data_IF_148804788028
#
_entry.id   IF_148804788028
#
_cell.length_a   1.000
_cell.length_b   1.000
_cell.length_c   1.000
_cell.angle_alpha   90.00
_cell.angle_beta   90.00
_cell.angle_gamma   90.00
#
_symmetry.space_group_name_H-M   'P 1'
#
loop_
_entity.id
_entity.type
_entity.pdbx_description
1 polymer ?
#
# COMPACT_ATOMS: atom_id res chain seq x y z
N UNK A 1 4.90 -10.91 2.49
CA UNK A 1 5.48 -9.89 3.81
C UNK A 1 4.02 -9.92 4.65
N UNK A 2 4.16 -9.69 5.75
CA UNK A 2 2.78 -8.90 6.20
C UNK A 2 3.33 -7.97 7.65
N UNK A 3 2.77 -7.27 7.85
CA UNK A 3 3.06 -6.19 9.22
C UNK A 3 1.77 -5.63 9.65
N UNK A 4 1.95 -5.83 10.90
CA UNK A 4 0.82 -5.71 11.66
C UNK A 4 1.24 -4.55 13.08
N UNK A 5 0.98 -3.37 12.69
CA UNK A 5 1.15 -1.96 13.96
C UNK A 5 0.11 -1.41 14.85
N UNK A 6 0.55 -1.67 15.63
CA UNK A 6 -0.56 -0.80 16.81
C UNK A 6 -0.02 0.65 17.44
N UNK A 7 -0.37 1.28 17.28
CA UNK A 7 -0.41 2.85 18.24
C UNK A 7 -1.00 3.11 18.98
N UNK A 8 -0.51 3.04 20.16
CA UNK A 8 -1.69 3.41 21.45
C UNK A 8 -1.44 4.70 21.90
N UNK A 9 -2.17 5.99 22.30
CA UNK A 9 -2.30 7.15 22.56
C UNK A 9 -2.95 7.86 24.05
N UNK A 10 -2.03 7.82 25.06
CA UNK A 10 -2.92 8.03 26.28
C UNK A 10 -3.51 9.69 26.13
N UNK A 11 -4.88 9.91 26.11
CA UNK A 11 -5.58 11.00 25.79
C UNK A 11 -5.84 11.46 27.67
N UNK A 12 -6.04 12.60 27.43
CA UNK A 12 -6.63 13.93 28.75
C UNK A 12 -7.83 14.67 28.27
N UNK A 13 -8.92 14.31 28.27
CA UNK A 13 -9.63 14.68 28.11
C UNK A 13 -11.07 15.72 29.69
N UNK A 14 -10.30 16.88 29.96
CA UNK A 14 -10.66 17.66 31.40
C UNK A 14 -9.91 16.83 32.51
N UNK A 15 -10.70 15.96 33.30
CA UNK A 15 -10.29 15.31 34.68
C UNK A 15 -9.96 13.32 34.05
N UNK A 16 -10.55 13.58 32.86
CA UNK A 16 -10.45 12.20 32.50
C UNK A 16 -9.16 11.38 31.59
N UNK A 17 -9.01 10.45 31.60
CA UNK A 17 -7.79 9.99 31.03
C UNK A 17 -8.16 8.67 30.38
N UNK A 18 -8.48 8.88 29.38
CA UNK A 18 -8.79 7.31 28.33
C UNK A 18 -7.28 6.60 27.41
N UNK A 19 -7.53 5.53 26.80
CA UNK A 19 -6.11 5.19 26.08
C UNK A 19 -7.09 4.91 24.43
N UNK A 20 -6.87 5.78 22.95
CA UNK A 20 -6.52 5.20 21.73
C UNK A 20 -5.82 4.39 21.33
N UNK A 21 -6.49 3.44 20.44
CA UNK A 21 -5.37 2.42 19.99
C UNK A 21 -6.17 2.57 18.77
N UNK A 22 -5.21 2.95 17.90
CA UNK A 22 -5.14 2.75 16.07
C UNK A 22 -4.85 1.50 15.73
N UNK A 23 -5.11 0.63 14.70
CA UNK A 23 -4.22 -0.15 14.29
C UNK A 23 -4.11 -0.43 12.93
N UNK A 24 -2.98 -1.13 12.01
CA UNK A 24 -2.90 -1.13 10.97
C UNK A 24 -2.43 -2.77 10.60
N UNK A 25 -2.82 -3.09 9.25
CA UNK A 25 -2.83 -4.45 9.01
C UNK A 25 -2.03 -4.20 7.38
N UNK A 26 -0.85 -4.89 7.16
CA UNK A 26 -0.33 -4.53 5.44
C UNK A 26 -0.01 -6.42 5.11
N UNK A 27 -1.19 -6.69 4.24
CA UNK A 27 -0.09 -7.86 3.38
C UNK A 27 0.28 -7.91 2.14
N UNK A 28 1.55 -8.23 2.29
CA UNK A 28 2.24 -8.34 0.31
C UNK A 28 2.77 -9.09 -0.35
N UNK A 29 2.51 -9.81 -1.10
CA UNK A 29 2.71 -10.93 -1.82
C UNK A 29 3.04 -10.63 -3.12
N UNK A 30 4.61 -11.44 -3.65
CA UNK A 30 4.78 -10.82 -5.20
C UNK A 30 5.35 -12.29 -5.35
N UNK A 31 5.24 -12.25 -7.05
CA UNK A 31 5.30 -13.37 -7.69
C UNK A 31 6.48 -13.44 -8.66
N UNK A 32 7.24 -13.48 -9.22
CA UNK A 32 7.70 -14.02 -10.47
C UNK A 32 7.82 -14.76 -11.43
N UNK A 33 6.82 -13.90 -12.50
CA UNK A 33 5.66 -14.58 -13.70
C UNK A 33 6.89 -14.92 -14.64
N UNK A 34 8.22 -14.45 -14.85
CA UNK A 34 8.52 -14.39 -16.23
C UNK A 34 9.97 -13.91 -15.84
N UNK A 35 10.64 -15.39 -16.13
CA UNK A 35 12.42 -15.15 -16.38
C UNK A 35 12.88 -13.92 -16.03
N UNK A 36 12.83 -14.36 -14.34
CA UNK A 36 13.71 -13.23 -13.15
C UNK A 36 13.91 -14.80 -12.23
N UNK A 37 14.67 -14.73 -11.34
CA UNK A 37 14.98 -14.92 -10.00
C UNK A 37 14.65 -14.87 -8.79
N UNK A 38 14.00 -14.91 -8.09
CA UNK A 38 13.21 -14.77 -6.82
C UNK A 38 14.59 -14.49 -6.37
N UNK A 39 14.59 -12.99 -5.08
CA UNK A 39 15.98 -12.64 -4.24
C UNK A 39 15.50 -12.09 -3.17
N UNK A 40 16.12 -12.38 -1.97
CA UNK A 40 15.49 -11.33 -1.05
C UNK A 40 16.27 -9.80 -1.18
N UNK A 41 17.39 -9.47 -1.92
CA UNK A 41 17.68 -8.76 -2.40
C UNK A 41 17.61 -7.66 -3.64
N UNK A 42 17.36 -8.45 -4.44
CA UNK A 42 16.72 -8.01 -5.79
C UNK A 42 16.55 -8.93 -7.14
N UNK A 43 15.57 -8.48 -7.43
CA UNK A 43 15.35 -9.40 -8.88
C UNK A 43 16.27 -9.35 -10.01
N UNK A 44 16.12 -10.30 -10.28
CA UNK A 44 17.24 -10.73 -11.45
C UNK A 44 16.76 -11.10 -12.44
N UNK A 45 16.66 -10.63 -13.87
CA UNK A 45 16.31 -10.59 -15.26
C UNK A 45 17.62 -12.24 -16.00
N UNK A 46 16.99 -13.32 -16.41
CA UNK A 46 17.80 -14.10 -16.49
C UNK A 46 18.46 -13.55 -18.51
N UNK A 47 17.63 -13.06 -19.02
CA UNK A 47 17.97 -12.46 -20.03
C UNK A 47 17.77 -10.64 -19.91
N UNK A 48 18.73 -10.45 -19.60
CA UNK A 48 18.46 -8.55 -19.09
C UNK A 48 18.35 -8.11 -20.79
N UNK A 49 18.01 -7.03 -20.92
CA UNK A 49 17.49 -6.42 -22.04
C UNK A 49 18.79 -5.07 -21.78
N UNK A 50 20.07 -5.36 -22.77
CA UNK A 50 20.66 -4.72 -23.50
C UNK A 50 20.69 -4.14 -25.17
N UNK A 51 21.59 -2.99 -25.02
CA UNK A 51 21.73 -2.10 -26.44
C UNK A 51 22.50 -3.53 -27.20
N UNK A 52 23.03 -4.20 -26.77
CA UNK A 52 23.22 -5.53 -28.02
C UNK A 52 22.21 -6.69 -28.04
N UNK A 53 21.11 -6.43 -27.29
CA UNK A 53 20.00 -7.53 -26.85
C UNK A 53 19.14 -6.79 -26.83
N UNK A 54 18.42 -6.32 -27.68
CA UNK A 54 17.13 -5.84 -27.60
C UNK A 54 15.72 -6.42 -27.61
N UNK A 55 16.15 -7.74 -28.15
CA UNK A 55 15.05 -8.74 -28.11
C UNK A 55 14.74 -9.92 -26.80
N UNK A 56 15.55 -8.95 -25.62
CA UNK A 56 15.44 -9.43 -24.50
C UNK A 56 14.14 -9.44 -23.70
N UNK A 57 13.83 -10.10 -23.46
CA UNK A 57 12.77 -9.40 -22.15
C UNK A 57 12.56 -9.25 -21.13
N UNK A 58 13.80 -9.24 -20.39
CA UNK A 58 14.01 -9.12 -18.90
C UNK A 58 13.11 -9.67 -18.34
N UNK A 59 12.77 -9.21 -17.04
CA UNK A 59 11.99 -10.73 -15.86
C UNK A 59 10.89 -9.37 -15.54
N UNK A 60 9.62 -9.99 -15.41
CA UNK A 60 8.09 -9.97 -14.86
C UNK A 60 7.76 -10.33 -13.52
N UNK A 61 7.90 -9.36 -12.55
CA UNK A 61 7.06 -9.83 -11.35
C UNK A 61 5.75 -9.10 -10.92
N UNK A 62 4.47 -10.15 -10.59
CA UNK A 62 3.27 -9.42 -10.22
C UNK A 62 3.38 -9.24 -8.76
N UNK A 63 2.53 -8.33 -8.06
CA UNK A 63 2.41 -7.90 -6.89
C UNK A 63 1.40 -7.48 -6.63
N UNK A 64 0.64 -8.35 -5.52
CA UNK A 64 -0.33 -7.68 -5.13
C UNK A 64 -0.31 -7.11 -3.30
N UNK A 65 -1.20 -6.03 -2.91
CA UNK A 65 -0.97 -5.87 -1.76
C UNK A 65 -2.45 -5.59 -1.33
N UNK A 66 -2.87 -5.59 0.24
CA UNK A 66 -4.10 -5.47 0.81
C UNK A 66 -3.06 -4.57 2.15
N UNK A 67 -4.29 -3.71 2.75
CA UNK A 67 -3.60 -2.86 3.67
C UNK A 67 -4.82 -2.30 4.29
N UNK A 68 -5.04 -2.26 5.43
CA UNK A 68 -6.54 -1.75 6.26
C UNK A 68 -5.12 -1.03 7.29
N UNK A 69 -6.23 0.18 7.66
CA UNK A 69 -6.25 1.25 9.06
C UNK A 69 -7.71 1.16 9.56
N UNK A 70 -7.70 0.59 10.85
CA UNK A 70 -8.63 1.35 11.84
C UNK A 70 -8.07 2.23 12.96
N UNK A 71 -8.83 3.28 13.07
CA UNK A 71 -9.13 4.19 13.77
C UNK A 71 -10.03 3.76 15.23
N UNK A 72 -9.68 3.87 16.25
CA UNK A 72 -10.11 3.30 17.61
C UNK A 72 -11.58 4.60 17.61
N UNK A 73 -12.89 3.75 17.83
CA UNK A 73 -14.20 4.12 18.07
C UNK A 73 -13.88 5.21 18.84
N UNK A 74 -13.11 4.74 20.82
CA UNK A 74 -13.01 6.01 21.41
C UNK A 74 -12.49 7.23 20.80
N UNK A 75 -11.69 7.41 19.74
CA UNK A 75 -11.44 8.90 19.09
C UNK A 75 -12.80 9.46 18.50
N UNK A 76 -13.80 9.05 18.03
CA UNK A 76 -14.88 9.44 17.66
C UNK A 76 -16.25 9.69 18.51
N UNK A 77 -16.23 9.04 19.56
CA UNK A 77 -16.73 9.21 21.17
C UNK A 77 -16.57 10.64 21.68
N UNK A 78 -14.88 10.45 21.72
CA UNK A 78 -14.57 11.72 22.54
C UNK A 78 -14.59 12.86 21.96
N UNK A 79 -14.93 13.30 20.46
CA UNK A 79 -15.04 14.64 19.92
C UNK A 79 -13.38 14.34 19.41
N UNK A 80 -12.92 13.79 19.13
CA UNK A 80 -10.88 14.09 18.79
C UNK A 80 -10.92 13.79 17.39
N UNK A 81 -12.18 12.76 16.67
CA UNK A 81 -12.14 13.24 15.33
C UNK A 81 -13.72 13.59 15.04
N UNK A 82 -14.00 14.07 13.97
CA UNK A 82 -15.10 14.43 13.32
C UNK A 82 -15.52 13.03 12.18
N UNK A 83 -16.84 12.59 12.56
CA UNK A 83 -16.94 11.45 11.90
C UNK A 83 -17.79 11.96 10.07
N UNK A 84 -17.93 13.21 10.35
CA UNK A 84 -18.28 14.31 8.60
C UNK A 84 -17.44 14.24 7.63
N UNK A 85 -15.81 14.48 8.83
CA UNK A 85 -14.66 14.60 7.99
C UNK A 85 -13.61 13.52 8.11
N UNK A 86 -13.51 12.90 9.36
CA UNK A 86 -12.59 12.01 9.71
C UNK A 86 -12.91 10.64 9.12
N UNK A 87 -12.27 9.28 7.99
CA UNK A 87 -12.39 8.32 8.21
C UNK A 87 -12.25 7.21 9.30
N UNK A 88 -13.06 6.68 10.07
CA UNK A 88 -12.52 5.36 11.08
C UNK A 88 -12.06 4.02 10.09
N UNK A 89 -12.36 3.63 8.81
CA UNK A 89 -11.63 2.57 8.55
C UNK A 89 -11.30 2.66 6.92
N UNK A 90 -9.81 2.63 6.38
CA UNK A 90 -9.22 2.85 5.22
C UNK A 90 -9.42 1.30 4.70
N UNK A 91 -9.46 0.51 4.05
CA UNK A 91 -8.96 -0.56 3.26
C UNK A 91 -8.63 -0.26 1.89
N UNK A 92 -7.17 -0.75 1.14
CA UNK A 92 -6.63 -0.22 0.56
C UNK A 92 -6.27 -1.78 -0.50
N UNK A 93 -6.44 -2.16 -1.72
CA UNK A 93 -6.09 -3.25 -2.66
C UNK A 93 -5.39 -2.88 -3.29
N UNK A 94 -4.45 -3.12 -3.86
CA UNK A 94 -3.06 -3.05 -4.82
C UNK A 94 -3.18 -3.84 -5.52
N UNK A 95 -2.92 -3.67 -6.53
CA UNK A 95 -2.21 -4.97 -7.81
C UNK A 95 -1.36 -3.92 -8.83
N UNK A 96 0.02 -4.65 -8.89
CA UNK A 96 1.12 -3.99 -9.58
C UNK A 96 1.61 -5.15 -10.52
N UNK A 97 2.64 -4.68 -11.92
CA UNK A 97 3.46 -5.26 -12.44
C UNK A 97 4.82 -4.48 -12.47
N UNK A 98 6.17 -5.45 -11.99
CA UNK A 98 7.76 -4.70 -11.81
C UNK A 98 8.29 -5.69 -13.33
N UNK A 99 8.27 -4.13 -14.35
CA UNK A 99 9.27 -5.46 -15.50
C UNK A 99 10.38 -4.55 -15.13
N UNK A 100 11.52 -5.70 -14.68
CA UNK A 100 12.84 -5.58 -14.60
C UNK A 100 13.93 -5.89 -16.40
N UNK A 101 13.81 -4.78 -17.02
CA UNK A 101 14.46 -5.11 -18.02
C UNK A 101 15.91 -5.20 -18.16
N UNK A 102 16.45 -4.79 -17.32
CA UNK A 102 18.10 -5.37 -16.74
C UNK A 102 18.53 -4.61 -14.98
N UNK A 103 19.83 -5.12 -14.68
CA UNK A 103 19.64 -4.58 -13.28
C UNK A 103 19.82 -3.29 -13.09
N UNK A 104 19.79 -2.20 -14.11
CA UNK A 104 19.29 -0.67 -13.43
C UNK A 104 18.27 -0.14 -13.96
N UNK A 105 17.37 -0.53 -14.74
CA UNK A 105 16.32 -0.03 -15.35
C UNK A 105 14.85 -1.19 -14.84
N UNK A 106 14.16 -0.52 -13.96
CA UNK A 106 12.51 -1.46 -13.93
C UNK A 106 11.52 -0.05 -14.03
N UNK A 107 10.66 -0.82 -14.60
CA UNK A 107 9.41 -0.14 -15.00
C UNK A 107 8.45 -0.81 -14.12
N UNK A 108 7.31 0.33 -13.37
CA UNK A 108 6.40 -0.18 -12.58
C UNK A 108 5.20 0.32 -12.97
N UNK A 109 4.19 -0.35 -13.24
CA UNK A 109 2.55 0.06 -13.06
C UNK A 109 1.67 -1.15 -12.08
N UNK A 110 0.73 0.03 -11.09
CA UNK A 110 -0.02 -0.10 -10.30
C UNK A 110 -1.04 0.43 -10.43
N UNK A 111 -2.06 -0.32 -9.85
CA UNK A 111 -3.65 0.24 -9.68
C UNK A 111 -3.90 -0.01 -8.26
N UNK A 112 -4.52 1.10 -7.35
CA UNK A 112 -4.70 0.49 -6.05
C UNK A 112 -6.01 1.04 -6.01
N UNK A 113 -7.16 0.60 -5.50
CA UNK A 113 -8.54 1.22 -5.05
C UNK A 113 -8.33 0.97 -3.55
N UNK A 114 -9.01 2.06 -2.88
CA UNK A 114 -9.53 2.65 -1.04
C UNK A 114 -10.61 2.83 -0.85
N UNK A 115 -11.00 2.01 -0.47
CA UNK A 115 -12.36 2.40 0.13
C UNK A 115 -12.52 2.48 1.90
N UNK A 116 -13.04 3.80 1.59
CA UNK A 116 -13.18 4.32 3.24
C UNK A 116 -15.25 4.21 3.83
N UNK A 117 -14.77 3.83 5.48
CA UNK A 117 -15.66 4.31 6.34
C UNK A 117 -15.88 4.91 6.47
N UNK A 118 -16.72 6.09 6.45
CA UNK A 118 -17.08 7.77 7.62
C UNK A 118 -16.15 8.35 6.49
N UNK A 119 -16.27 9.49 6.87
CA UNK A 119 -15.43 10.78 6.13
C UNK A 119 -16.09 11.86 5.13
N UNK A 120 -17.61 11.47 5.13
CA UNK A 120 -18.15 12.56 4.63
C UNK A 120 -19.86 13.15 5.63
N UNK A 121 -20.23 14.14 4.70
CA UNK A 121 -21.13 14.62 5.40
C UNK A 121 -22.22 13.63 6.36
N UNK A 122 -23.21 13.90 7.42
CA UNK A 122 -24.06 13.00 7.85
C UNK A 122 -23.67 11.77 8.01
N UNK A 123 -22.10 11.59 7.93
CA UNK A 123 -21.56 10.10 8.49
C UNK A 123 -21.70 9.11 7.27
N UNK A 124 -22.25 10.04 5.96
CA UNK A 124 -21.63 8.74 4.62
C UNK A 124 -20.35 8.35 4.51
N UNK A 125 -20.02 7.47 3.74
CA UNK A 125 -19.20 6.84 3.63
C UNK A 125 -18.53 7.76 2.70
N UNK A 126 -16.90 8.49 2.58
CA UNK A 126 -16.26 8.71 1.73
C UNK A 126 -16.01 7.83 0.03
N UNK A 127 -16.48 8.74 -0.76
CA UNK A 127 -16.01 7.90 -2.52
C UNK A 127 -14.87 7.18 -2.45
N UNK A 128 -14.89 5.84 -3.02
CA UNK A 128 -14.25 4.92 -3.26
C UNK A 128 -12.92 5.73 -4.16
N UNK A 129 -11.86 5.90 -3.88
CA UNK A 129 -10.53 6.04 -4.29
C UNK A 129 -10.06 5.00 -5.19
N UNK A 130 -9.70 5.34 -6.83
CA UNK A 130 -8.99 4.95 -7.37
C UNK A 130 -7.53 5.07 -8.34
N UNK A 131 -6.51 4.83 -8.35
CA UNK A 131 -5.25 5.13 -8.37
C UNK A 131 -4.66 4.30 -9.79
N UNK A 132 -4.46 4.68 -10.46
CA UNK A 132 -3.13 4.51 -11.21
C UNK A 132 -1.87 4.91 -11.66
N UNK A 133 -1.22 4.40 -10.96
CA UNK A 133 0.25 4.82 -10.96
C UNK A 133 1.43 3.97 -11.61
N UNK A 134 1.90 4.67 -12.57
CA UNK A 134 3.74 4.33 -13.26
C UNK A 134 4.49 5.14 -12.73
N UNK A 135 5.82 4.05 -12.73
CA UNK A 135 7.44 5.02 -12.22
C UNK A 135 8.28 3.86 -13.10
N UNK A 136 9.21 4.70 -13.36
CA UNK A 136 10.62 4.43 -14.25
C UNK A 136 11.47 4.59 -12.75
N UNK A 137 12.41 3.48 -12.74
CA UNK A 137 13.66 3.49 -11.84
C UNK A 137 15.04 3.16 -12.43
N UNK A 138 15.55 4.28 -12.61
CA UNK A 138 16.95 3.78 -12.97
C UNK A 138 18.04 3.68 -11.38
N UNK A 139 19.06 3.07 -11.52
CA UNK A 139 20.09 3.09 -10.67
C UNK A 139 21.36 2.82 -11.98
N UNK A 140 22.49 3.09 -10.96
CA UNK A 140 23.64 3.48 -11.78
C UNK A 140 24.92 3.51 -10.26
#
# INVERSE_FOLDING_TARGET
MAEYTISQQKIKIGTTSDKVANDALQVQISWIIFNGDASFRRVQPRNPVTFESLNAAGAIQLVTRYSELNLDAKAFTHGLFNPDRSVSRAQDFGVGINWYLNHNIKLQLSYNQTHFTHGAVARFDRPTEKILFSRMQVAF
#
